data_IF_224188462229
#
_entry.id   IF_224188462229
#
_cell.length_a   1.000
_cell.length_b   1.000
_cell.length_c   1.000
_cell.angle_alpha   90.00
_cell.angle_beta   90.00
_cell.angle_gamma   90.00
#
_symmetry.space_group_name_H-M   'P 1'
#
loop_
_entity.id
_entity.type
_entity.pdbx_description
1 polymer ?
#
# COMPACT_ATOMS: atom_id res chain seq x y z
N UNK A 1 -7.44 -2.52 12.71
CA UNK A 1 -7.54 -1.45 11.39
C UNK A 1 -7.09 -2.51 9.86
N UNK A 2 -8.06 -1.85 9.18
CA UNK A 2 -7.83 -2.47 7.51
C UNK A 2 -8.03 -1.03 6.64
N UNK A 3 -7.34 -1.02 5.80
CA UNK A 3 -7.27 -0.33 4.81
C UNK A 3 -7.47 -0.69 3.48
N UNK A 4 -8.40 -0.12 2.26
CA UNK A 4 -8.74 -0.64 1.19
C UNK A 4 -8.26 0.86 0.58
N UNK A 5 -7.03 0.42 -0.55
CA UNK A 5 -6.54 1.02 -1.32
C UNK A 5 -7.21 0.73 -2.73
N UNK A 6 -8.19 1.64 -3.11
CA UNK A 6 -8.92 1.23 -4.55
C UNK A 6 -8.06 1.76 -5.93
N UNK A 7 -8.20 1.01 -6.93
CA UNK A 7 -8.09 1.11 -8.23
C UNK A 7 -9.07 0.59 -9.30
N UNK A 8 -9.72 1.50 -10.09
CA UNK A 8 -10.37 1.43 -11.07
C UNK A 8 -10.19 1.80 -12.55
N UNK A 9 -8.62 1.58 -13.08
CA UNK A 9 -8.61 1.56 -14.36
C UNK A 9 -7.96 0.25 -15.21
N UNK A 10 -8.75 -0.90 -14.98
CA UNK A 10 -9.21 -2.27 -15.69
C UNK A 10 -10.00 -1.76 -16.78
N UNK A 11 -9.34 -1.48 -18.03
CA UNK A 11 -10.19 -1.81 -19.19
C UNK A 11 -11.42 -2.43 -18.92
N UNK A 12 -12.65 -2.01 -18.80
CA UNK A 12 -13.53 -3.49 -18.76
C UNK A 12 -13.58 -4.23 -20.21
N UNK A 13 -13.28 -5.34 -19.79
CA UNK A 13 -13.07 -6.77 -20.87
C UNK A 13 -11.71 -6.71 -20.96
N UNK A 14 -10.28 -5.96 -20.25
CA UNK A 14 -9.32 -7.01 -20.71
C UNK A 14 -8.39 -6.58 -19.54
N UNK A 15 -7.79 -7.90 -18.82
CA UNK A 15 -7.24 -8.04 -17.62
C UNK A 15 -6.01 -7.71 -17.90
N UNK A 16 -5.11 -6.46 -16.90
CA UNK A 16 -3.90 -6.16 -17.66
C UNK A 16 -2.71 -6.72 -16.43
N UNK A 17 -1.83 -7.16 -16.59
CA UNK A 17 -0.40 -7.32 -15.79
C UNK A 17 -0.85 -6.12 -15.07
N UNK A 18 -0.56 -6.37 -13.17
CA UNK A 18 -0.19 -5.78 -12.43
C UNK A 18 0.42 -5.98 -11.20
N UNK A 19 1.56 -4.92 -10.76
CA UNK A 19 2.27 -5.31 -9.68
C UNK A 19 2.12 -4.15 -8.44
N UNK A 20 1.93 -4.85 -7.51
CA UNK A 20 1.87 -3.89 -5.89
C UNK A 20 2.91 -3.73 -5.43
N UNK A 21 3.46 -2.98 -5.41
CA UNK A 21 5.25 -2.22 -4.30
C UNK A 21 4.98 -1.47 -3.43
N UNK A 22 5.88 -1.27 -2.62
CA UNK A 22 5.60 -0.77 -1.31
C UNK A 22 7.30 -0.30 -0.98
N UNK A 23 7.51 1.42 -1.01
CA UNK A 23 8.37 1.60 -0.51
C UNK A 23 8.79 2.39 0.82
N UNK A 24 9.05 2.00 2.02
CA UNK A 24 8.75 1.89 3.52
C UNK A 24 9.41 3.40 3.40
N UNK A 25 8.76 3.89 4.60
CA UNK A 25 9.78 5.28 5.07
C UNK A 25 11.33 5.07 5.24
N UNK A 26 11.75 4.00 6.20
CA UNK A 26 13.30 3.73 6.10
C UNK A 26 14.01 2.65 5.57
N UNK A 27 13.03 2.84 3.83
CA UNK A 27 13.81 1.75 3.06
C UNK A 27 14.26 2.68 1.70
N UNK A 28 14.95 2.52 1.30
CA UNK A 28 15.76 2.89 -0.04
C UNK A 28 14.77 2.07 -1.38
N UNK A 29 14.61 1.02 -1.07
CA UNK A 29 14.22 0.05 -1.99
C UNK A 29 12.86 -0.32 -1.79
N UNK A 30 12.09 -0.38 -3.45
CA UNK A 30 10.80 -1.30 -3.22
C UNK A 30 10.75 -2.20 -3.00
N UNK A 31 9.80 -2.84 -2.65
CA UNK A 31 9.59 -4.33 -2.76
C UNK A 31 7.98 -4.60 -3.01
N UNK A 32 7.98 -5.67 -3.70
CA UNK A 32 6.68 -6.25 -4.02
C UNK A 32 6.33 -6.69 -2.93
N UNK A 33 4.84 -6.29 -3.02
CA UNK A 33 3.59 -6.88 -2.38
C UNK A 33 2.61 -8.07 -3.01
N UNK A 34 2.71 -7.72 -4.25
CA UNK A 34 1.59 -8.76 -5.77
C UNK A 34 1.98 -8.63 -6.67
N UNK A 35 1.72 -9.78 -7.32
CA UNK A 35 1.73 -9.59 -8.84
C UNK A 35 0.72 -10.70 -9.12
N UNK A 36 -0.13 -9.69 -10.28
CA UNK A 36 -1.56 -10.54 -11.15
C UNK A 36 -0.78 -10.70 -12.70
N UNK A 37 -0.98 -11.95 -13.22
CA UNK A 37 -0.79 -11.53 -14.72
C UNK A 37 -1.62 -11.29 -15.59
N UNK A 38 -1.49 -11.24 -16.90
CA UNK A 38 -2.55 -10.54 -17.80
C UNK A 38 -3.46 -11.43 -18.08
N UNK A 39 -4.10 -12.83 -17.16
CA UNK A 39 -4.92 -14.06 -17.15
C UNK A 39 -6.01 -13.93 -15.90
N UNK A 40 -5.50 -12.79 -15.16
CA UNK A 40 -6.52 -12.63 -14.10
C UNK A 40 -6.02 -14.17 -13.26
N UNK A 41 -4.97 -14.79 -13.20
CA UNK A 41 -4.86 -16.16 -12.48
C UNK A 41 -4.40 -15.46 -11.11
N UNK A 42 -4.28 -16.57 -9.89
CA UNK A 42 -4.54 -16.20 -8.79
C UNK A 42 -3.52 -15.33 -8.67
N UNK A 43 -3.24 -14.16 -8.33
CA UNK A 43 -2.12 -13.34 -7.61
C UNK A 43 -1.26 -13.73 -6.69
N UNK A 44 0.54 -13.68 -7.07
CA UNK A 44 1.25 -14.16 -5.99
C UNK A 44 1.46 -12.91 -4.88
N UNK A 45 1.10 -13.10 -4.05
CA UNK A 45 1.54 -12.43 -2.76
C UNK A 45 2.96 -12.78 -2.28
N UNK A 46 3.55 -11.99 -2.05
CA UNK A 46 5.11 -12.03 -1.62
C UNK A 46 5.22 -11.51 0.27
N UNK A 47 5.98 -12.49 0.46
CA UNK A 47 6.98 -12.06 1.59
C UNK A 47 6.25 -12.01 2.77
N UNK A 48 6.26 -10.87 3.49
CA UNK A 48 4.97 -10.39 4.67
C UNK A 48 4.01 -10.14 4.90
N UNK A 49 3.12 -10.41 3.47
CA UNK A 49 1.82 -9.56 2.46
C UNK A 49 1.10 -11.04 2.70
N UNK A 50 1.51 -12.03 2.56
CA UNK A 50 1.10 -13.27 2.24
C UNK A 50 -0.61 -13.58 3.05
N UNK A 51 0.06 -13.51 4.37
CA UNK A 51 -1.25 -13.60 5.56
C UNK A 51 -2.07 -12.19 5.27
N UNK A 52 -1.42 -11.01 4.76
CA UNK A 52 -2.19 -9.97 5.17
C UNK A 52 -2.77 -9.09 4.17
N UNK A 53 -2.55 -9.05 2.84
CA UNK A 53 -2.89 -8.80 1.56
C UNK A 53 -3.69 -9.57 1.34
N UNK A 54 -5.05 -8.91 0.38
CA UNK A 54 -5.71 -9.39 -0.13
C UNK A 54 -5.81 -8.44 -1.79
N UNK A 55 -5.70 -9.15 -3.27
CA UNK A 55 -5.91 -8.58 -4.10
C UNK A 55 -7.08 -8.12 -4.58
N UNK A 56 -7.66 -7.70 -5.45
CA UNK A 56 -8.90 -7.75 -6.05
C UNK A 56 -8.22 -7.62 -8.05
N UNK A 57 -9.30 -8.49 -8.82
CA UNK A 57 -8.36 -8.50 -10.30
C UNK A 57 -8.55 -7.10 -10.85
N UNK A 58 -9.41 -6.17 -10.06
CA UNK A 58 -9.68 -5.09 -10.71
C UNK A 58 -8.31 -3.90 -9.90
N UNK A 59 -7.45 -4.74 -9.59
CA UNK A 59 -5.87 -4.10 -9.24
C UNK A 59 -6.19 -3.60 -7.41
N UNK A 60 -7.51 -3.64 -6.80
CA UNK A 60 -7.62 -3.00 -5.71
C UNK A 60 -6.56 -3.66 -4.56
N UNK A 61 -6.03 -2.97 -4.06
CA UNK A 61 -5.02 -4.09 -2.81
C UNK A 61 -5.66 -4.03 -1.28
N UNK A 62 -6.15 -4.78 -0.48
CA UNK A 62 -6.55 -4.81 0.81
C UNK A 62 -5.59 -5.27 1.74
N UNK A 63 -4.88 -4.22 2.38
CA UNK A 63 -4.01 -4.83 3.77
C UNK A 63 -4.51 -4.86 5.16
N UNK A 64 -4.88 -5.85 5.51
CA UNK A 64 -5.35 -6.44 6.88
C UNK A 64 -3.34 -6.37 8.01
N UNK A 65 -4.33 -6.06 9.15
CA UNK A 65 -3.38 -6.19 10.55
C UNK A 65 -2.38 -4.92 10.28
N UNK A 66 -2.83 -3.97 9.27
CA UNK A 66 -1.55 -2.58 9.48
C UNK A 66 -0.94 -1.88 10.46
N UNK A 67 0.20 -1.60 10.42
CA UNK A 67 0.85 -1.13 11.59
C UNK A 67 1.34 0.16 11.13
N UNK A 68 2.12 0.56 12.04
CA UNK A 68 2.66 2.11 12.15
C UNK A 68 4.10 2.21 10.81
N UNK A 69 4.45 0.41 11.03
CA UNK A 69 5.69 0.13 9.98
C UNK A 69 5.14 0.17 8.77
N UNK A 70 4.22 -0.16 8.28
CA UNK A 70 3.34 -0.41 7.24
C UNK A 70 3.15 0.95 6.41
N UNK A 71 3.52 2.44 6.98
CA UNK A 71 3.66 3.87 6.49
C UNK A 71 4.42 3.80 5.22
N UNK A 72 4.17 4.56 4.46
CA UNK A 72 5.07 4.30 3.60
C UNK A 72 4.54 4.83 1.78
N UNK A 73 5.36 4.90 0.86
CA UNK A 73 4.78 5.14 -0.55
C UNK A 73 4.24 3.94 -1.44
N UNK A 74 2.75 3.36 -1.71
CA UNK A 74 2.86 2.27 -2.28
C UNK A 74 2.65 2.56 -3.84
N UNK A 75 3.02 1.83 -4.97
CA UNK A 75 2.68 1.62 -6.32
C UNK A 75 2.35 0.23 -6.82
N UNK A 76 1.21 0.82 -7.86
CA UNK A 76 0.47 0.06 -8.70
C UNK A 76 0.55 0.48 -9.78
N UNK A 77 1.50 -0.83 -10.65
CA UNK A 77 2.03 -0.68 -11.84
C UNK A 77 1.37 -1.65 -12.39
N UNK A 78 0.78 -1.11 -13.67
CA UNK A 78 -0.14 -2.00 -14.83
C UNK A 78 0.41 -2.04 -15.95
N UNK A 79 0.99 -3.07 -16.56
CA UNK A 79 1.81 -3.56 -17.93
C UNK A 79 0.57 -3.80 -19.17
N UNK A 80 1.15 -3.56 -20.55
CA UNK A 80 -0.06 -3.85 -21.16
C UNK A 80 0.46 -4.87 -21.86
N UNK A 81 0.01 -5.41 -22.86
CA UNK A 81 0.14 -6.85 -23.35
C UNK A 81 1.77 -7.60 -23.62
N UNK A 82 2.57 -6.17 -24.35
CA UNK A 82 3.84 -6.48 -24.89
C UNK A 82 4.77 -6.13 -23.43
N UNK A 83 4.42 -5.94 -22.14
CA UNK A 83 4.54 -5.53 -20.84
C UNK A 83 5.54 -4.49 -20.60
N UNK A 84 5.27 -3.66 -21.10
CA UNK A 84 5.48 -2.37 -20.89
C UNK A 84 4.39 -1.45 -20.06
N UNK A 85 5.30 -0.97 -19.48
CA UNK A 85 4.46 0.26 -18.20
C UNK A 85 3.51 0.93 -18.77
N UNK A 86 2.24 0.99 -19.09
CA UNK A 86 1.41 1.76 -19.42
C UNK A 86 0.76 2.64 -18.27
N UNK A 87 0.99 2.05 -17.23
CA UNK A 87 0.51 2.96 -16.22
C UNK A 87 1.07 2.63 -14.99
N UNK A 88 1.38 3.46 -13.73
CA UNK A 88 1.59 3.94 -12.58
C UNK A 88 0.71 4.94 -11.58
N UNK A 89 0.45 4.56 -10.61
CA UNK A 89 -0.16 5.20 -9.28
C UNK A 89 0.94 5.13 -8.24
N UNK A 90 0.52 6.34 -7.39
CA UNK A 90 1.51 6.25 -6.31
C UNK A 90 0.33 6.40 -4.98
N UNK A 91 0.47 5.81 -3.87
CA UNK A 91 -0.28 5.81 -2.92
C UNK A 91 0.56 6.41 -1.63
N UNK A 92 0.38 7.65 -0.83
CA UNK A 92 1.31 7.25 0.21
C UNK A 92 0.48 7.42 1.52
N UNK A 93 0.87 5.86 2.61
CA UNK A 93 0.45 5.48 3.50
C UNK A 93 0.83 6.04 4.60
N UNK A 94 0.07 7.08 5.30
CA UNK A 94 0.79 6.72 6.85
C UNK A 94 -0.14 6.43 8.43
N UNK A 95 0.47 5.66 8.74
CA UNK A 95 -0.51 5.21 9.96
C UNK A 95 0.50 5.70 11.17
N UNK A 96 -0.84 6.42 11.91
CA UNK A 96 -0.58 7.07 13.37
C UNK A 96 -0.27 5.78 14.25
N UNK A 97 0.49 5.57 15.41
CA UNK A 97 0.18 5.12 16.63
C UNK A 97 -0.67 4.95 17.28
N UNK A 98 -1.02 4.58 18.46
CA UNK A 98 -2.05 5.32 19.51
C UNK A 98 -1.44 6.51 20.20
N UNK A 99 -2.69 7.58 20.12
CA UNK A 99 -1.74 8.86 19.99
C UNK A 99 -1.63 8.96 21.78
N UNK A 100 -0.64 9.17 22.48
CA UNK A 100 -0.74 9.50 24.07
C UNK A 100 -0.65 10.60 24.50
N UNK A 101 -1.55 11.00 24.39
CA UNK A 101 -1.76 12.99 24.22
C UNK A 101 -1.30 12.52 26.32
N UNK A 102 0.12 12.87 26.52
CA UNK A 102 0.16 13.05 27.58
C UNK A 102 1.08 14.94 27.95
N UNK A 103 -0.29 16.05 28.02
CA UNK A 103 -0.29 17.11 28.53
C UNK A 103 0.88 17.31 29.30
N UNK A 104 2.23 17.55 28.48
CA UNK A 104 3.14 18.08 29.60
C UNK A 104 2.96 19.54 29.75
N UNK A 105 2.25 19.62 30.98
CA UNK A 105 2.26 21.06 31.43
C UNK A 105 3.84 21.53 31.88
N UNK A 106 4.09 22.20 31.14
CA UNK A 106 5.91 22.22 31.47
C UNK A 106 4.90 23.95 31.66
N UNK A 107 5.39 24.85 33.12
CA UNK A 107 5.77 26.19 33.23
C UNK A 107 5.30 27.35 34.11
N UNK A 108 4.82 27.09 34.95
CA UNK A 108 5.40 28.41 35.78
C UNK A 108 4.29 29.88 35.79
N UNK A 109 3.72 29.92 36.96
CA UNK A 109 3.74 32.06 37.75
C UNK A 109 3.77 31.49 39.42
N UNK A 110 5.09 31.66 39.99
CA UNK A 110 5.58 32.31 41.02
C UNK A 110 5.25 33.46 40.75
N UNK A 111 4.55 34.36 40.79
CA UNK A 111 4.22 35.81 41.46
C UNK A 111 4.60 36.28 42.69
N UNK A 112 5.49 37.05 43.39
CA UNK A 112 5.89 37.51 44.14
C UNK A 112 5.53 37.67 45.89
#
# INVERSE_FOLDING_TARGET
>A
MKVKIQFSQAQEEICNRFTWEVKRIHSKYRKTIAIADALCNPVTIYGNYENRAQVSENGSLLLHRVKTKDSGEYFITVDDLERRKWFEHKITLQVKGPSNNQNSKKGGNSVN
#
